data_IF_337546525366
#
_entry.id   IF_337546525366
#
_cell.length_a   1.000
_cell.length_b   1.000
_cell.length_c   1.000
_cell.angle_alpha   90.00
_cell.angle_beta   90.00
_cell.angle_gamma   90.00
#
_symmetry.space_group_name_H-M   'P 1'
#
loop_
_entity.id
_entity.type
_entity.pdbx_description
1 polymer ?
#
# COMPACT_ATOMS: atom_id res chain seq x y z
N UNK A 1 -53.43 36.05 15.10
CA UNK A 1 -52.68 36.77 14.28
C UNK A 1 -51.46 35.60 14.37
N UNK A 2 -51.39 34.30 13.74
CA UNK A 2 -50.24 33.24 13.41
C UNK A 2 -49.75 32.99 12.58
N UNK A 3 -48.51 33.11 11.94
CA UNK A 3 -48.27 32.80 10.33
C UNK A 3 -47.07 31.39 10.89
N UNK A 4 -46.85 30.72 9.64
CA UNK A 4 -45.83 30.07 9.86
C UNK A 4 -44.80 30.38 8.87
N UNK A 5 -43.16 29.83 9.56
CA UNK A 5 -42.46 29.98 8.64
C UNK A 5 -42.20 28.94 7.73
N UNK A 6 -42.07 28.53 6.69
CA UNK A 6 -41.65 27.22 5.63
C UNK A 6 -40.28 27.59 5.58
N UNK A 7 -39.72 26.05 5.91
CA UNK A 7 -37.90 25.93 5.63
C UNK A 7 -38.44 25.18 4.01
N UNK A 8 -37.50 26.09 3.25
CA UNK A 8 -37.26 26.12 2.14
C UNK A 8 -35.90 24.73 1.81
N UNK A 9 -35.74 23.86 1.74
CA UNK A 9 -34.52 23.07 1.38
C UNK A 9 -34.23 23.11 0.23
N UNK A 10 -32.77 24.04 -0.17
CA UNK A 10 -31.91 23.66 -1.01
C UNK A 10 -31.18 22.84 -0.61
N UNK A 11 -31.48 21.61 -1.59
CA UNK A 11 -30.27 20.71 -2.25
C UNK A 11 -29.22 21.50 -3.19
N UNK A 12 -28.32 22.22 -2.96
CA UNK A 12 -26.92 22.36 -3.78
C UNK A 12 -26.45 20.92 -4.46
N UNK A 13 -26.99 20.43 -5.68
CA UNK A 13 -26.09 19.86 -6.72
C UNK A 13 -24.98 20.32 -6.57
N UNK A 14 -24.03 19.84 -6.58
CA UNK A 14 -22.46 20.01 -7.05
C UNK A 14 -22.32 18.63 -8.09
N UNK A 15 -21.75 20.25 -9.21
CA UNK A 15 -21.88 19.32 -10.58
C UNK A 15 -20.37 19.14 -10.47
N UNK A 16 -19.64 17.82 -11.48
CA UNK A 16 -18.47 17.21 -11.44
C UNK A 16 -18.07 18.46 -12.84
N UNK A 17 -16.36 18.21 -12.25
CA UNK A 17 -15.56 19.87 -13.50
C UNK A 17 -14.93 18.58 -14.68
N UNK A 18 -15.48 19.27 -15.66
CA UNK A 18 -15.12 18.81 -16.60
C UNK A 18 -13.79 18.84 -17.25
N UNK A 19 -13.07 17.99 -16.98
CA UNK A 19 -11.64 18.48 -17.83
C UNK A 19 -11.56 17.63 -19.21
N UNK A 20 -11.59 18.32 -20.51
CA UNK A 20 -11.62 18.15 -21.68
C UNK A 20 -10.16 18.06 -21.97
N UNK A 21 -10.03 16.75 -22.25
CA UNK A 21 -8.52 16.14 -23.52
C UNK A 21 -8.50 15.44 -24.76
N UNK A 22 -8.91 16.58 -25.80
CA UNK A 22 -8.60 15.98 -27.30
C UNK A 22 -6.82 15.60 -27.62
N UNK A 23 -6.77 14.64 -27.33
CA UNK A 23 -5.17 14.10 -28.20
C UNK A 23 -5.47 13.43 -29.45
N UNK A 24 -4.32 14.28 -30.15
CA UNK A 24 -4.56 13.81 -31.36
C UNK A 24 -3.44 12.48 -31.51
N UNK A 25 -3.66 11.45 -31.97
CA UNK A 25 -2.75 10.62 -32.77
C UNK A 25 -1.98 10.92 -33.67
N UNK A 26 -0.43 10.37 -34.04
CA UNK A 26 -0.17 9.72 -35.20
C UNK A 26 0.00 8.59 -35.26
N UNK A 27 -0.20 8.20 -36.61
CA UNK A 27 0.36 6.88 -37.56
C UNK A 27 1.94 6.87 -37.34
N UNK A 28 2.26 5.71 -36.91
CA UNK A 28 3.39 5.04 -37.83
C UNK A 28 3.82 3.80 -38.16
N UNK A 29 3.80 3.40 -39.31
CA UNK A 29 4.06 2.26 -40.52
C UNK A 29 5.17 1.33 -39.67
N UNK A 30 4.77 -0.12 -40.15
CA UNK A 30 5.56 -0.94 -40.16
C UNK A 30 6.86 -1.03 -40.88
N UNK A 31 7.88 -2.02 -40.03
CA UNK A 31 8.86 -2.47 -40.71
C UNK A 31 8.91 -4.40 -40.25
N UNK A 32 8.77 -5.25 -41.20
CA UNK A 32 9.12 -6.59 -40.68
C UNK A 32 10.19 -7.21 -41.05
N UNK A 33 10.65 -8.16 -40.17
CA UNK A 33 11.83 -9.19 -40.74
C UNK A 33 12.12 -9.71 -39.21
N UNK A 34 12.19 -11.13 -40.27
CA UNK A 34 12.93 -12.64 -39.01
C UNK A 34 13.03 -13.22 -40.47
N UNK A 35 14.01 -14.40 -40.26
CA UNK A 35 14.56 -15.33 -39.20
C UNK A 35 16.11 -15.85 -39.92
N UNK A 36 17.54 -15.61 -39.42
CA UNK A 36 18.32 -16.69 -39.50
C UNK A 36 19.05 -17.25 -38.30
N UNK A 37 18.63 -19.07 -38.24
CA UNK A 37 19.96 -20.30 -37.45
C UNK A 37 20.51 -20.61 -39.17
N UNK A 38 21.30 -21.15 -39.51
CA UNK A 38 22.39 -22.58 -38.44
C UNK A 38 23.19 -22.34 -37.91
N UNK A 39 24.00 -23.14 -36.81
CA UNK A 39 24.48 -24.66 -37.49
C UNK A 39 25.18 -25.33 -36.27
N UNK A 40 25.15 -26.64 -36.34
CA UNK A 40 25.87 -27.50 -35.01
C UNK A 40 27.73 -27.54 -35.03
N UNK A 41 28.22 -27.87 -34.48
CA UNK A 41 29.16 -28.61 -33.66
C UNK A 41 29.30 -29.38 -32.81
N UNK A 42 29.42 -30.31 -33.36
CA UNK A 42 29.65 -31.87 -31.91
C UNK A 42 31.25 -32.26 -32.48
N UNK A 43 31.69 -32.40 -31.29
CA UNK A 43 32.95 -33.82 -30.61
C UNK A 43 33.06 -33.74 -29.43
N UNK A 44 33.12 -35.20 -29.07
CA UNK A 44 33.39 -35.78 -28.15
C UNK A 44 34.53 -35.61 -27.29
N UNK A 45 34.79 -35.91 -25.81
CA UNK A 45 35.64 -36.71 -24.85
C UNK A 45 34.91 -36.22 -23.67
N UNK A 46 34.76 -37.42 -22.69
CA UNK A 46 35.47 -38.41 -22.52
C UNK A 46 36.05 -38.88 -21.30
N UNK A 47 35.47 -38.60 -19.55
CA UNK A 47 36.01 -39.33 -19.03
C UNK A 47 34.68 -39.48 -18.07
N UNK A 48 34.82 -40.61 -17.73
CA UNK A 48 34.07 -41.40 -16.47
C UNK A 48 34.39 -41.48 -15.16
N UNK A 49 34.09 -40.64 -14.20
CA UNK A 49 34.18 -41.14 -12.50
C UNK A 49 32.92 -41.33 -11.92
N UNK A 50 32.81 -42.61 -11.59
CA UNK A 50 31.61 -43.26 -10.92
C UNK A 50 31.36 -42.84 -9.58
N UNK A 51 30.62 -42.23 -8.70
CA UNK A 51 29.81 -42.72 -7.33
C UNK A 51 30.02 -42.28 -6.34
N UNK A 52 29.40 -40.82 -5.86
CA UNK A 52 28.57 -40.95 -4.53
C UNK A 52 27.54 -40.19 -4.38
N UNK A 53 26.17 -40.34 -4.77
CA UNK A 53 24.69 -39.83 -4.76
C UNK A 53 24.75 -40.17 -3.22
N UNK A 54 24.84 -39.28 -2.48
CA UNK A 54 23.79 -38.68 -1.42
C UNK A 54 22.62 -38.22 -1.15
N UNK A 55 21.37 -38.64 -1.21
CA UNK A 55 20.32 -37.50 -1.29
C UNK A 55 20.53 -36.88 0.67
N UNK A 56 21.42 -35.60 0.12
CA UNK A 56 20.47 -35.13 1.42
C UNK A 56 19.31 -33.92 1.22
N UNK A 57 18.53 -34.96 1.85
CA UNK A 57 17.07 -34.27 2.35
C UNK A 57 16.78 -33.03 2.21
N UNK A 58 15.98 -32.40 1.29
CA UNK A 58 15.51 -31.19 1.59
C UNK A 58 14.57 -31.00 2.66
N UNK A 59 15.41 -29.87 3.41
CA UNK A 59 15.17 -29.15 4.70
C UNK A 59 15.55 -27.52 4.45
N UNK A 60 14.86 -27.06 3.67
CA UNK A 60 14.88 -25.53 3.20
C UNK A 60 13.26 -24.68 3.44
N UNK A 61 12.25 -25.38 3.55
CA UNK A 61 10.75 -24.81 3.79
C UNK A 61 10.67 -23.89 4.94
N UNK A 62 11.17 -24.61 6.09
CA UNK A 62 10.93 -24.48 7.44
C UNK A 62 11.56 -22.99 7.89
N UNK A 63 12.87 -22.83 6.96
CA UNK A 63 13.90 -21.33 7.60
C UNK A 63 13.31 -20.52 6.73
N UNK A 64 12.60 -20.50 5.66
CA UNK A 64 11.61 -19.65 4.60
C UNK A 64 10.15 -19.29 5.57
N UNK A 65 9.74 -20.20 6.16
CA UNK A 65 8.38 -19.93 6.63
C UNK A 65 8.78 -18.67 8.01
N UNK A 66 9.59 -19.07 8.43
CA UNK A 66 9.83 -17.78 9.74
C UNK A 66 9.96 -16.15 9.43
N UNK A 67 10.49 -16.02 8.50
CA UNK A 67 10.84 -14.62 7.48
C UNK A 67 9.76 -14.02 7.05
N UNK A 68 8.38 -15.01 7.25
CA UNK A 68 7.13 -14.07 6.55
C UNK A 68 6.27 -14.11 7.39
N UNK A 69 4.92 -12.79 7.50
CA UNK A 69 3.81 -13.47 7.73
C UNK A 69 2.86 -13.53 6.52
N UNK A 70 1.34 -14.10 6.65
CA UNK A 70 0.81 -14.59 5.69
C UNK A 70 -0.83 -13.79 5.79
N UNK A 71 -1.09 -12.95 4.94
CA UNK A 71 -2.44 -12.64 5.21
C UNK A 71 -3.28 -13.49 5.16
N UNK A 72 -4.21 -13.65 5.67
CA UNK A 72 -4.81 -15.45 5.94
C UNK A 72 -6.13 -15.11 4.79
N UNK A 73 -6.64 -14.13 4.70
CA UNK A 73 -7.74 -13.86 3.49
C UNK A 73 -7.57 -14.18 2.07
N UNK A 74 -5.95 -13.55 1.78
CA UNK A 74 -5.22 -13.33 0.26
C UNK A 74 -4.15 -14.48 -0.18
N UNK A 75 -3.86 -15.13 1.13
CA UNK A 75 -2.58 -15.50 0.95
C UNK A 75 -1.30 -15.03 0.53
N UNK A 76 -1.25 -13.39 0.75
CA UNK A 76 -0.16 -12.76 0.18
C UNK A 76 1.05 -12.78 1.79
N UNK A 77 2.07 -12.65 1.06
CA UNK A 77 2.90 -12.89 1.83
C UNK A 77 3.86 -11.14 2.28
N UNK A 78 3.98 -11.29 3.44
CA UNK A 78 4.77 -10.13 4.15
C UNK A 78 5.72 -10.60 4.79
N UNK A 79 7.28 -9.62 4.62
CA UNK A 79 8.48 -10.01 5.36
C UNK A 79 8.60 -9.57 6.38
N UNK A 80 8.75 -10.41 7.77
CA UNK A 80 8.39 -9.72 8.89
C UNK A 80 9.75 -8.41 9.50
N UNK A 81 10.47 -8.56 8.65
CA UNK A 81 11.61 -7.62 8.29
C UNK A 81 12.17 -7.07 7.03
N UNK A 82 12.01 -5.82 7.18
CA UNK A 82 12.54 -4.84 5.41
C UNK A 82 13.21 -3.65 5.27
N UNK A 83 13.75 -3.71 4.22
CA UNK A 83 14.43 -2.62 3.75
C UNK A 83 13.85 -1.93 3.09
N UNK A 84 14.00 -0.65 3.25
CA UNK A 84 12.73 0.22 2.36
C UNK A 84 13.30 1.92 1.80
N UNK A 85 12.94 2.16 0.36
CA UNK A 85 13.50 2.99 -0.58
C UNK A 85 13.55 4.32 0.50
N UNK A 86 14.49 5.17 1.08
CA UNK A 86 14.39 6.54 1.85
C UNK A 86 13.95 5.88 3.23
N UNK A 87 14.09 5.02 3.57
CA UNK A 87 14.51 4.35 5.13
C UNK A 87 15.92 4.31 5.52
N UNK A 88 16.14 4.79 6.66
CA UNK A 88 17.42 4.76 7.21
C UNK A 88 17.63 3.27 8.42
N UNK A 89 16.67 2.97 8.22
CA UNK A 89 16.58 1.53 9.17
C UNK A 89 15.39 0.33 8.51
N UNK A 90 15.85 -0.72 9.08
CA UNK A 90 14.97 -2.22 8.85
C UNK A 90 13.70 -1.41 9.37
N UNK A 91 12.43 -1.72 8.77
CA UNK A 91 11.01 -1.33 9.27
C UNK A 91 10.66 -3.81 9.70
N UNK A 92 9.73 -3.15 10.87
CA UNK A 92 9.26 -4.81 11.47
C UNK A 92 7.84 -4.42 11.05
N UNK A 93 7.60 -5.79 10.54
CA UNK A 93 5.84 -6.01 10.36
C UNK A 93 5.08 -5.68 11.62
N UNK A 94 4.35 -4.78 12.01
CA UNK A 94 3.36 -4.93 12.98
C UNK A 94 1.81 -5.79 13.03
N UNK A 95 1.27 -5.71 11.74
CA UNK A 95 0.26 -6.19 11.16
C UNK A 95 -0.20 -6.50 10.20
N UNK A 96 -1.07 -7.00 9.87
CA UNK A 96 -1.39 -7.27 8.09
C UNK A 96 -3.06 -7.66 8.32
N UNK A 97 -3.59 -7.16 6.88
CA UNK A 97 -5.03 -7.35 6.75
C UNK A 97 -5.49 -6.99 5.31
N UNK A 98 -6.41 -7.17 4.70
CA UNK A 98 -6.84 -6.91 3.50
C UNK A 98 -8.03 -6.17 3.17
N UNK A 99 -8.48 -5.48 2.24
CA UNK A 99 -9.46 -4.47 1.40
C UNK A 99 -10.32 -5.32 0.56
N UNK A 100 -11.77 -5.33 1.53
CA UNK A 100 -12.74 -6.02 0.19
C UNK A 100 -13.53 -4.72 0.01
N UNK A 101 -13.83 -4.66 -1.44
CA UNK A 101 -15.10 -3.71 -1.75
C UNK A 101 -16.17 -4.84 -2.34
N UNK A 102 -17.30 -3.85 -1.73
CA UNK A 102 -18.63 -4.65 -2.21
C UNK A 102 -19.22 -4.45 -3.35
N UNK A 103 -18.99 -5.17 -4.70
CA UNK A 103 -19.63 -4.84 -5.83
C UNK A 103 -21.30 -5.53 -6.02
N UNK A 104 -21.98 -4.79 -6.06
CA UNK A 104 -23.61 -4.98 -5.81
C UNK A 104 -24.00 -6.23 -4.77
N UNK A 105 -23.82 -7.35 -4.45
CA UNK A 105 -23.94 -8.58 -3.97
C UNK A 105 -22.32 -9.40 -2.93
N UNK A 106 -21.62 -9.22 -3.82
CA UNK A 106 -20.72 -10.45 -4.10
C UNK A 106 -19.37 -9.03 -3.86
N UNK A 107 -19.04 -9.34 -2.54
CA UNK A 107 -17.49 -8.60 -1.65
C UNK A 107 -16.28 -9.09 -2.58
N UNK A 108 -15.41 -8.42 -3.21
CA UNK A 108 -14.59 -8.61 -3.57
C UNK A 108 -12.88 -7.85 -2.93
N UNK A 109 -12.13 -9.02 -2.80
CA UNK A 109 -10.32 -8.20 -2.49
C UNK A 109 -9.63 -7.77 -3.12
N UNK A 110 -9.61 -6.58 -3.07
CA UNK A 110 -8.81 -5.99 -3.53
C UNK A 110 -7.19 -6.18 -3.70
N UNK A 111 -6.94 -5.54 -2.44
CA UNK A 111 -5.28 -5.91 -1.02
C UNK A 111 -5.70 -6.52 -0.57
N UNK A 112 -4.39 -7.14 -0.34
CA UNK A 112 -3.70 -7.08 1.13
C UNK A 112 -3.10 -5.67 1.62
N UNK A 113 -2.48 -5.63 2.74
CA UNK A 113 -1.40 -4.66 3.37
C UNK A 113 -1.17 -5.23 4.59
N UNK A 114 -0.05 -4.34 4.97
CA UNK A 114 0.98 -4.65 5.49
C UNK A 114 1.09 -3.31 6.67
N UNK A 115 1.45 -3.16 7.91
CA UNK A 115 2.24 -1.70 8.02
C UNK A 115 3.82 -2.32 9.02
N UNK A 116 4.53 -1.60 8.63
CA UNK A 116 5.72 -1.56 9.39
C UNK A 116 6.41 -0.21 9.56
N UNK A 117 6.97 -0.79 11.09
CA UNK A 117 6.99 0.70 11.79
C UNK A 117 8.87 0.17 11.84
N UNK A 118 9.52 1.35 12.26
CA UNK A 118 10.60 1.45 12.83
C UNK A 118 10.35 0.47 14.53
N UNK A 119 11.47 -0.15 14.84
CA UNK A 119 11.56 -1.27 15.88
C UNK A 119 11.52 0.22 17.39
N UNK A 120 12.26 1.18 16.80
CA UNK A 120 12.63 2.13 18.08
C UNK A 120 11.24 2.57 18.50
N UNK A 121 9.99 2.90 17.51
CA UNK A 121 8.97 3.50 17.27
C UNK A 121 8.33 2.90 19.03
N UNK A 122 8.04 1.94 19.29
CA UNK A 122 7.75 1.16 20.78
C UNK A 122 8.19 1.81 21.53
N UNK A 123 9.31 2.37 21.87
CA UNK A 123 9.60 3.71 22.76
C UNK A 123 9.02 4.56 23.09
N UNK A 124 8.66 5.12 22.12
CA UNK A 124 7.03 6.15 22.36
C UNK A 124 5.56 5.64 22.81
N UNK A 125 5.83 4.30 22.40
CA UNK A 125 4.49 3.98 22.79
C UNK A 125 4.54 3.43 24.06
N UNK A 126 5.07 3.33 24.54
CA UNK A 126 5.34 2.89 26.33
C UNK A 126 4.24 3.39 27.60
N UNK A 127 3.26 4.51 26.93
CA UNK A 127 2.16 4.52 27.86
C UNK A 127 0.96 3.65 27.60
N UNK A 128 1.19 2.91 26.57
CA UNK A 128 0.39 1.63 26.32
C UNK A 128 0.61 0.61 26.57
N UNK A 129 1.56 0.24 27.16
CA UNK A 129 2.33 -1.11 27.62
C UNK A 129 1.25 -1.56 28.89
N UNK A 130 1.00 -2.62 27.92
CA UNK A 130 -0.02 -3.58 29.05
C UNK A 130 -1.51 -3.62 28.53
N UNK A 131 -1.81 -2.64 27.66
CA UNK A 131 -3.41 -2.82 27.19
C UNK A 131 -3.61 -3.88 26.00
N UNK A 132 -4.23 -4.11 26.79
CA UNK A 132 -5.01 -5.55 25.83
C UNK A 132 -5.30 -5.51 24.59
N UNK A 133 -5.23 -5.96 22.78
CA UNK A 133 -6.18 -5.78 21.71
C UNK A 133 -7.67 -4.94 21.41
N UNK A 134 -8.23 -5.32 22.36
CA UNK A 134 -9.76 -4.24 22.18
C UNK A 134 -9.50 -2.89 22.51
N UNK A 135 -8.76 -2.67 23.95
CA UNK A 135 -8.27 -1.29 24.26
C UNK A 135 -7.41 -0.26 23.05
N UNK A 136 -6.09 -0.87 22.96
CA UNK A 136 -5.80 -0.45 21.83
C UNK A 136 -5.91 -0.12 21.04
N UNK A 137 -7.20 -1.51 19.71
CA UNK A 137 -7.95 -1.17 18.66
C UNK A 137 -9.10 0.43 18.59
N UNK A 138 -9.62 0.28 19.85
CA UNK A 138 -10.51 1.55 19.97
C UNK A 138 -9.71 3.01 20.14
N UNK A 139 -8.11 2.71 20.85
CA UNK A 139 -7.37 3.98 20.89
C UNK A 139 -7.12 4.56 20.24
N UNK A 140 -7.69 5.94 19.72
CA UNK A 140 -7.26 6.52 18.67
C UNK A 140 -6.23 7.62 19.14
N UNK A 141 -5.68 8.15 20.20
CA UNK A 141 -4.75 8.69 20.55
C UNK A 141 -3.58 7.66 20.10
N UNK A 142 -3.30 6.56 20.36
CA UNK A 142 -2.32 5.34 20.37
C UNK A 142 -1.63 5.56 18.87
N UNK A 143 -3.18 5.75 18.04
CA UNK A 143 -2.72 5.83 16.34
C UNK A 143 -2.36 6.78 15.98
N UNK A 144 -2.63 7.95 16.49
CA UNK A 144 -2.65 9.60 16.09
C UNK A 144 -0.82 9.13 16.75
N UNK A 145 -0.37 9.01 18.15
CA UNK A 145 1.38 8.83 18.62
C UNK A 145 2.23 8.05 17.27
N UNK A 146 1.74 6.90 17.02
CA UNK A 146 2.29 6.31 15.66
C UNK A 146 2.41 7.39 14.55
N UNK A 147 1.15 8.05 14.17
CA UNK A 147 1.24 8.84 13.14
C UNK A 147 2.44 10.18 13.06
N UNK A 148 2.11 10.87 14.17
CA UNK A 148 3.10 12.30 14.86
C UNK A 148 4.73 11.73 15.23
N UNK A 149 5.07 10.33 14.66
CA UNK A 149 6.21 9.84 15.34
C UNK A 149 7.40 9.83 14.39
N UNK A 150 7.94 10.93 14.57
CA UNK A 150 9.32 11.39 13.64
C UNK A 150 10.15 9.91 12.81
N UNK A 151 10.28 8.49 13.33
CA UNK A 151 9.91 7.70 13.10
C UNK A 151 9.71 7.20 11.93
N UNK A 152 10.49 6.20 10.78
CA UNK A 152 9.75 5.56 9.89
C UNK A 152 8.70 4.55 9.70
N UNK A 153 7.44 4.70 9.06
CA UNK A 153 6.88 4.04 8.95
C UNK A 153 6.45 3.64 7.67
N UNK A 154 6.27 2.20 6.95
CA UNK A 154 5.60 2.22 5.72
C UNK A 154 4.20 1.35 5.69
N UNK A 155 3.48 1.33 4.89
CA UNK A 155 2.24 1.04 4.54
C UNK A 155 2.75 -0.07 2.98
N UNK A 156 2.75 -1.38 2.99
CA UNK A 156 2.57 -1.83 1.88
C UNK A 156 1.35 -2.28 1.46
N UNK A 157 0.85 -2.04 0.29
CA UNK A 157 -0.23 -2.50 -0.65
C UNK A 157 0.05 -3.52 -1.72
N UNK A 158 -0.65 -4.68 -1.73
CA UNK A 158 -0.13 -5.66 -2.52
C UNK A 158 -1.60 -5.88 -3.41
N UNK A 159 -1.79 -5.52 -4.24
CA UNK A 159 -3.00 -5.79 -5.31
C UNK A 159 -3.32 -7.23 -5.88
N UNK A 160 -4.27 -8.01 -5.03
CA UNK A 160 -4.68 -9.05 -5.57
C UNK A 160 -5.69 -9.51 -6.77
N UNK A 161 -5.64 -8.38 -7.23
CA UNK A 161 -6.02 -8.46 -8.62
C UNK A 161 -5.98 -7.03 -9.21
N UNK A 162 -6.14 -7.13 -11.03
CA UNK A 162 -5.92 -5.92 -11.33
C UNK A 162 -7.51 -4.98 -11.49
N UNK A 163 -6.67 -3.60 -10.79
CA UNK A 163 -7.39 -2.41 -10.69
C UNK A 163 -6.64 -1.35 -11.93
N UNK A 164 -7.29 -0.51 -12.88
CA UNK A 164 -7.20 0.18 -13.41
C UNK A 164 -6.32 1.55 -12.16
N UNK A 165 -6.09 2.23 -12.77
CA UNK A 165 -4.99 3.09 -11.80
C UNK A 165 -6.19 4.60 -11.84
N UNK A 166 -7.14 4.78 -12.36
CA UNK A 166 -8.58 5.53 -12.68
C UNK A 166 -9.21 5.08 -11.21
N UNK A 167 -9.84 4.16 -11.00
CA UNK A 167 -10.47 3.60 -10.31
C UNK A 167 -9.48 3.50 -8.91
N UNK A 168 -8.15 3.09 -8.87
CA UNK A 168 -7.54 2.94 -7.61
C UNK A 168 -7.45 4.88 -7.20
N UNK A 169 -6.82 5.21 -7.84
CA UNK A 169 -7.15 6.98 -7.55
C UNK A 169 -8.62 7.21 -7.20
N UNK A 170 -9.60 7.56 -7.87
CA UNK A 170 -10.81 7.71 -7.51
C UNK A 170 -11.81 6.88 -5.97
N UNK A 171 -11.45 5.99 -5.56
CA UNK A 171 -11.44 5.51 -4.95
C UNK A 171 -10.33 5.57 -3.57
N UNK A 172 -9.36 6.51 -3.77
CA UNK A 172 -8.55 7.24 -2.36
C UNK A 172 -8.98 8.74 -2.53
N UNK A 173 -9.50 9.28 -3.82
CA UNK A 173 -9.86 10.89 -3.50
C UNK A 173 -10.82 10.75 -2.43
N UNK A 174 -11.96 9.24 -2.50
CA UNK A 174 -13.35 9.35 -2.04
C UNK A 174 -12.77 8.96 -0.43
N UNK A 175 -11.71 8.35 -0.30
CA UNK A 175 -11.34 8.27 1.37
C UNK A 175 -10.65 9.32 1.76
N UNK A 176 -9.95 9.96 1.21
CA UNK A 176 -9.43 11.25 1.25
C UNK A 176 -10.02 12.58 1.47
N UNK A 177 -10.83 13.14 0.53
CA UNK A 177 -11.82 14.42 0.07
C UNK A 177 -12.07 14.65 1.44
N UNK A 178 -12.84 13.53 2.61
CA UNK A 178 -13.92 13.83 3.34
C UNK A 178 -13.25 14.06 4.78
N UNK A 179 -11.72 13.39 4.70
CA UNK A 179 -10.78 14.14 5.85
C UNK A 179 -10.07 15.67 5.45
N UNK A 180 -9.84 16.20 3.96
CA UNK A 180 -9.54 17.21 4.08
C UNK A 180 -10.35 18.29 3.87
N UNK A 181 -10.64 19.10 5.06
CA UNK A 181 -12.11 20.15 4.72
C UNK A 181 -11.59 21.07 3.34
N UNK A 182 -10.66 21.56 3.76
CA UNK A 182 -10.18 23.28 3.27
C UNK A 182 -8.95 22.57 2.73
N UNK A 183 -8.43 21.74 1.84
CA UNK A 183 -7.46 21.79 1.01
C UNK A 183 -6.59 22.94 0.86
N UNK A 184 -5.20 23.64 1.28
CA UNK A 184 -4.73 24.58 1.07
C UNK A 184 -3.72 24.57 -0.35
N UNK A 185 -3.30 25.01 -1.20
CA UNK A 185 -2.39 24.77 -2.38
C UNK A 185 -1.66 24.03 -2.57
N UNK A 186 -0.56 23.93 -1.08
CA UNK A 186 0.46 22.90 -0.67
C UNK A 186 -0.14 21.73 -0.78
N UNK A 187 -1.09 21.46 -0.02
CA UNK A 187 -2.56 20.10 -0.39
C UNK A 187 -2.50 19.60 -1.97
N UNK A 188 -3.05 20.75 -2.57
CA UNK A 188 -3.39 20.81 -4.03
C UNK A 188 -2.71 20.08 -4.67
N UNK A 189 -1.35 20.75 -4.45
CA UNK A 189 -0.06 19.89 -5.20
C UNK A 189 0.89 18.86 -4.72
N UNK A 190 0.33 18.51 -3.27
CA UNK A 190 0.96 17.42 -3.04
C UNK A 190 -0.24 15.78 -3.75
N UNK A 191 -1.64 16.23 -3.47
CA UNK A 191 -2.66 15.54 -4.09
C UNK A 191 -2.25 15.44 -5.37
N UNK A 192 -1.97 16.66 -6.48
CA UNK A 192 -1.57 16.31 -7.70
C UNK A 192 -0.62 15.23 -7.91
N UNK A 193 0.72 15.32 -7.43
CA UNK A 193 1.73 14.84 -7.68
C UNK A 193 1.29 13.28 -7.02
N UNK A 194 0.43 12.97 -6.11
CA UNK A 194 0.54 11.34 -5.87
C UNK A 194 -0.36 10.69 -6.72
N UNK A 195 -1.43 11.59 -7.39
CA UNK A 195 -2.44 11.26 -8.51
C UNK A 195 -1.57 10.98 -9.69
N UNK A 196 -0.68 11.92 -9.81
CA UNK A 196 0.21 12.16 -11.44
C UNK A 196 1.12 10.30 -11.24
N UNK A 197 1.41 9.77 -10.56
CA UNK A 197 2.17 8.42 -9.80
C UNK A 197 1.19 7.40 -10.82
N UNK A 198 -0.21 7.73 -10.63
CA UNK A 198 -0.79 6.31 -10.91
C UNK A 198 -1.75 6.80 -12.16
N UNK A 199 -1.73 7.39 -13.12
CA UNK A 199 -2.00 8.53 -13.92
C UNK A 199 -1.32 7.39 -14.93
N UNK A 200 -2.13 6.46 -16.19
CA UNK A 200 -1.49 5.84 -17.28
C UNK A 200 -1.03 4.61 -16.79
N UNK A 201 -1.09 3.87 -15.28
CA UNK A 201 -0.23 2.80 -14.37
C UNK A 201 -1.56 2.04 -14.73
N UNK A 202 -1.13 0.84 -15.52
CA UNK A 202 -2.26 -0.48 -15.21
C UNK A 202 -1.81 -1.18 -14.01
N UNK A 203 -2.56 -0.81 -13.16
CA UNK A 203 -2.44 -1.93 -11.81
C UNK A 203 -2.75 -3.02 -12.02
N UNK A 204 -1.63 -4.20 -11.99
CA UNK A 204 -1.53 -5.66 -11.99
C UNK A 204 -1.84 -6.25 -11.06
N UNK A 205 -2.51 -7.30 -10.86
CA UNK A 205 -2.13 -8.00 -9.59
C UNK A 205 -1.04 -8.47 -9.19
N UNK A 206 -0.34 -8.67 -7.98
CA UNK A 206 0.82 -8.02 -8.11
C UNK A 206 1.94 -7.40 -7.80
N UNK A 207 0.76 -6.03 -8.14
CA UNK A 207 1.72 -4.35 -7.77
C UNK A 207 1.71 -4.06 -6.00
N UNK A 208 2.90 -3.95 -6.12
CA UNK A 208 3.19 -3.41 -4.74
C UNK A 208 3.31 -1.68 -4.28
N UNK A 209 2.60 -1.30 -3.28
CA UNK A 209 2.58 0.33 -3.50
C UNK A 209 3.35 0.32 -1.61
N UNK A 210 3.75 1.38 -1.75
CA UNK A 210 4.51 1.67 -0.49
C UNK A 210 4.11 3.13 -0.07
N UNK A 211 3.30 3.73 1.06
CA UNK A 211 2.91 4.39 1.38
C UNK A 211 4.19 4.72 2.76
N UNK A 212 5.66 5.49 2.92
CA UNK A 212 6.39 5.73 3.48
C UNK A 212 6.67 7.18 4.25
N UNK A 213 6.07 7.07 5.17
CA UNK A 213 6.09 8.28 6.02
C UNK A 213 7.14 8.28 7.13
N UNK A 214 8.50 9.48 6.27
CA UNK A 214 9.56 9.43 6.53
C UNK A 214 9.42 10.21 8.58
N UNK A 215 8.65 11.20 7.88
CA UNK A 215 7.75 12.24 9.20
C UNK A 215 6.37 12.72 9.39
N UNK A 216 5.75 13.37 10.06
CA UNK A 216 4.12 13.32 9.60
C UNK A 216 4.12 13.87 8.45
N UNK A 217 5.00 15.15 7.88
CA UNK A 217 4.37 15.62 6.79
C UNK A 217 5.12 15.50 5.97
N UNK A 218 5.79 14.42 5.21
CA UNK A 218 6.35 13.71 4.42
C UNK A 218 6.64 12.24 3.92
N UNK A 219 5.92 12.27 3.13
CA UNK A 219 5.77 10.71 3.11
C UNK A 219 6.56 10.61 1.53
N UNK A 220 7.04 9.40 1.03
CA UNK A 220 7.08 8.88 0.14
C UNK A 220 6.63 7.79 -0.30
N UNK A 221 6.59 7.72 -2.19
CA UNK A 221 5.73 6.85 -2.74
C UNK A 221 6.61 5.81 -3.54
N UNK A 222 6.12 4.91 -3.87
CA UNK A 222 6.71 3.55 -4.57
C UNK A 222 6.17 2.62 -5.14
N UNK A 223 5.87 2.70 -6.05
CA UNK A 223 5.37 1.36 -7.17
C UNK A 223 5.90 0.97 -7.53
N UNK A 224 5.66 -0.88 -8.12
CA UNK A 224 6.61 -2.03 -8.65
C UNK A 224 5.90 -2.82 -8.54
N UNK A 225 6.32 -3.64 -9.88
CA UNK A 225 5.10 -5.10 -10.43
C UNK A 225 5.80 -5.73 -9.50
N UNK A 226 5.56 -7.01 -8.86
CA UNK A 226 6.76 -7.93 -8.44
C UNK A 226 7.88 -7.48 -7.95
N UNK A 227 8.06 -7.65 -6.49
CA UNK A 227 8.89 -7.67 -5.59
C UNK A 227 8.73 -6.31 -5.13
N UNK A 228 9.63 -5.88 -3.34
CA UNK A 228 9.55 -4.75 -2.90
C UNK A 228 10.32 -3.25 -4.02
N UNK A 229 9.68 -2.36 -4.26
CA UNK A 229 10.31 -1.02 -4.35
C UNK A 229 11.53 -0.95 -4.24
N UNK A 230 12.61 -0.48 -4.90
CA UNK A 230 14.06 -0.57 -5.12
C UNK A 230 14.25 1.36 -5.32
N UNK A 231 13.15 2.14 -5.72
CA UNK A 231 13.52 3.36 -5.99
C UNK A 231 12.23 4.10 -5.76
N UNK A 232 12.23 5.13 -4.89
CA UNK A 232 11.13 6.41 -4.88
C UNK A 232 10.52 6.75 -6.24
N UNK A 233 9.62 6.76 -6.26
CA UNK A 233 8.82 7.22 -7.66
C UNK A 233 8.41 8.56 -7.56
N UNK A 234 7.72 9.09 -5.98
CA UNK A 234 7.16 10.72 -5.65
C UNK A 234 7.73 10.93 -4.08
N UNK A 235 7.71 12.01 -3.69
CA UNK A 235 7.59 12.51 -2.45
C UNK A 235 6.20 13.98 -2.24
N UNK A 236 6.05 13.45 -1.13
CA UNK A 236 4.61 14.01 -0.89
C UNK A 236 5.30 14.94 0.37
N UNK A 237 4.76 16.29 0.68
CA UNK A 237 4.93 17.36 1.26
C UNK A 237 3.56 17.85 1.93
N UNK A 238 2.77 17.13 2.72
CA UNK A 238 1.98 17.99 3.28
C UNK A 238 1.27 17.11 4.58
N UNK A 239 1.02 18.13 5.56
CA UNK A 239 1.08 17.27 6.84
C UNK A 239 -0.67 17.11 6.49
N UNK A 240 -1.11 17.60 5.62
CA UNK A 240 -3.11 17.48 5.84
C UNK A 240 -3.20 16.26 4.94
N UNK A 241 -2.20 15.72 4.06
CA UNK A 241 -2.43 14.77 3.59
C UNK A 241 -1.87 13.39 3.93
N UNK A 242 -0.89 13.87 4.21
CA UNK A 242 0.09 12.44 4.80
C UNK A 242 -1.13 11.99 5.46
N UNK A 243 -1.13 12.81 7.14
CA UNK A 243 -2.34 12.60 7.83
C UNK A 243 -3.78 11.77 7.24
N UNK A 244 -4.35 12.78 6.46
CA UNK A 244 -5.48 12.26 5.78
C UNK A 244 -4.85 10.44 5.08
N UNK A 245 -4.38 10.13 4.62
CA UNK A 245 -4.03 8.67 4.20
C UNK A 245 -3.73 7.89 4.99
N UNK A 246 -3.25 8.58 6.21
CA UNK A 246 -2.93 7.22 7.19
C UNK A 246 -4.49 7.01 7.95
N UNK A 247 -5.33 8.16 8.07
CA UNK A 247 -6.46 8.00 8.61
C UNK A 247 -7.50 6.97 8.18
N UNK A 248 -6.85 7.31 6.43
CA UNK A 248 -8.08 5.90 5.66
C UNK A 248 -7.91 4.43 6.41
N UNK A 249 -6.72 4.44 6.87
CA UNK A 249 -6.28 2.66 7.50
C UNK A 249 -6.20 2.57 8.88
N UNK A 250 -5.72 4.01 9.37
CA UNK A 250 -5.95 4.15 11.00
C UNK A 250 -6.98 4.80 11.67
N UNK A 251 -7.67 5.43 11.13
CA UNK A 251 -8.29 6.56 11.89
C UNK A 251 -9.98 5.71 12.35
N UNK A 252 -11.13 6.28 12.52
CA UNK A 252 -11.80 5.91 13.04
C UNK A 252 -12.80 4.76 12.56
N UNK A 253 -13.20 5.48 10.87
CA UNK A 253 -13.43 4.17 9.51
C UNK A 253 -12.60 3.72 8.73
N UNK A 254 -11.53 3.19 9.19
CA UNK A 254 -10.77 2.32 8.44
C UNK A 254 -11.26 1.83 7.35
N UNK A 255 -10.45 1.44 6.09
CA UNK A 255 -10.93 1.03 4.90
C UNK A 255 -10.50 -0.61 4.92
N UNK A 256 -9.92 -0.85 6.02
CA UNK A 256 -9.22 -2.22 5.93
C UNK A 256 -9.40 -2.60 7.84
N UNK A 257 -10.87 -2.87 8.21
CA UNK A 257 -10.76 -2.88 9.54
C UNK A 257 -9.97 -3.96 10.15
N UNK A 258 -9.77 -5.28 8.94
CA UNK A 258 -8.67 -6.12 9.81
C UNK A 258 -7.09 -6.00 9.61
N UNK A 259 -6.80 -4.66 8.78
CA UNK A 259 -5.52 -4.24 9.30
C UNK A 259 -5.24 -4.09 10.54
N UNK A 260 -6.33 -2.69 10.76
CA UNK A 260 -6.27 -1.75 11.84
C UNK A 260 -6.51 -3.12 13.50
N UNK A 261 -7.20 -3.71 12.85
CA UNK A 261 -7.52 -4.91 14.25
C UNK A 261 -6.36 -5.99 14.31
N UNK A 262 -5.52 -6.15 13.59
CA UNK A 262 -4.19 -6.89 13.37
C UNK A 262 -3.46 -5.80 14.22
N UNK A 263 -2.71 -5.07 13.10
CA UNK A 263 -1.99 -3.91 14.08
C UNK A 263 -2.00 -3.95 15.17
N UNK A 264 -3.13 -3.57 15.80
CA UNK A 264 -3.41 -3.40 17.45
C UNK A 264 -3.33 -4.93 18.17
N UNK A 265 -3.73 -5.93 17.66
CA UNK A 265 -2.75 -7.48 18.49
C UNK A 265 -1.00 -7.05 18.24
N UNK A 266 -0.75 -6.95 17.36
CA UNK A 266 0.91 -6.78 17.48
C UNK A 266 1.71 -5.63 18.16
N UNK A 267 0.27 -4.58 18.51
CA UNK A 267 1.27 -3.55 19.11
C UNK A 267 0.78 -4.45 20.59
N UNK A 268 -0.26 -4.77 21.20
CA UNK A 268 -0.64 -5.67 22.83
C UNK A 268 -0.02 -6.79 22.74
N UNK A 269 0.49 -7.54 22.19
CA UNK A 269 1.86 -8.42 22.33
C UNK A 269 3.08 -7.94 22.30
N UNK A 270 3.25 -6.63 21.76
CA UNK A 270 4.78 -5.87 21.63
C UNK A 270 5.05 -4.99 23.26
N UNK A 271 4.11 -4.04 22.96
CA UNK A 271 4.00 -3.71 24.38
C UNK A 271 3.90 -3.84 25.63
#
# INVERSE_FOLDING_TARGET
>A
MTTPIVYSSSTLVFSPFPFNSKAFLPQIHQICSSPQKPRNFSLQNGKKFSTHFTPMVSGSSSVVYAQYAEEPATSVKFLKSVDLPGCSSSLSLLGTGYREKVFAIIGVKVYAAGLYVNPSMLNELSPWKGKSKPEVEKDLALFQSIYQSSLEKSLQISLVRDVDGKTFWDALDEAVSPKIKVPTPVDESALSTFQSIFQGLSLKKGTLILLTWLEPSKMLVSVSLNGIPTKVDATIESMNVTKALFDVFFGESPVSPTLKSSVANGLAITL
#
